data_IF_906629862557
#
_entry.id   IF_906629862557
#
_cell.length_a   1.000
_cell.length_b   1.000
_cell.length_c   1.000
_cell.angle_alpha   90.00
_cell.angle_beta   90.00
_cell.angle_gamma   90.00
#
_symmetry.space_group_name_H-M   'P 1'
#
loop_
_entity.id
_entity.type
_entity.pdbx_description
1 polymer ?
#
# COMPACT_ATOMS: atom_id res chain seq x y z
N UNK A 1 -14.68 22.04 -38.79
CA UNK A 1 -14.13 21.34 -37.77
C UNK A 1 -14.78 20.51 -36.52
N UNK A 2 -14.49 19.44 -36.98
CA UNK A 2 -15.88 17.77 -35.85
C UNK A 2 -14.37 17.83 -34.60
N UNK A 3 -14.69 18.12 -33.40
CA UNK A 3 -13.94 17.71 -32.55
C UNK A 3 -14.78 16.30 -32.28
N UNK A 4 -13.90 15.50 -32.14
CA UNK A 4 -14.17 13.58 -32.00
C UNK A 4 -13.93 13.64 -30.57
N UNK A 5 -15.43 13.88 -29.25
CA UNK A 5 -14.92 13.91 -28.12
C UNK A 5 -14.97 11.85 -28.09
N UNK A 6 -13.68 11.09 -27.58
CA UNK A 6 -13.63 10.24 -27.21
C UNK A 6 -13.88 10.22 -26.05
N UNK A 7 -14.89 9.48 -25.43
CA UNK A 7 -15.20 9.23 -24.40
C UNK A 7 -14.15 7.91 -23.36
N UNK A 8 -13.88 8.75 -23.21
CA UNK A 8 -13.13 7.61 -21.83
C UNK A 8 -14.25 6.71 -21.19
N UNK A 9 -13.82 6.05 -21.39
CA UNK A 9 -15.26 4.86 -20.88
C UNK A 9 -14.54 3.59 -20.91
N UNK A 10 -14.01 3.84 -19.78
CA UNK A 10 -13.11 2.48 -18.72
C UNK A 10 -12.63 2.57 -17.42
N UNK A 11 -12.51 2.15 -16.07
CA UNK A 11 -12.56 2.24 -14.66
C UNK A 11 -13.99 3.20 -14.10
N UNK A 12 -15.07 1.61 -13.99
CA UNK A 12 -16.08 1.98 -13.01
C UNK A 12 -17.14 1.15 -12.99
N UNK A 13 -16.29 0.18 -12.85
CA UNK A 13 -17.69 -1.45 -12.97
C UNK A 13 -16.34 -2.75 -12.32
N UNK A 14 -15.89 -2.44 -11.08
CA UNK A 14 -15.50 -3.70 -10.61
C UNK A 14 -15.94 -3.83 -9.22
N UNK A 15 -17.13 -3.32 -8.30
CA UNK A 15 -17.46 -3.27 -7.46
C UNK A 15 -18.73 -3.90 -7.21
N UNK A 16 -19.39 -4.72 -8.20
CA UNK A 16 -20.71 -5.07 -8.20
C UNK A 16 -21.21 -6.00 -8.65
N UNK A 17 -20.50 -7.60 -8.19
CA UNK A 17 -20.52 -8.72 -8.45
C UNK A 17 -20.19 -9.46 -7.94
N UNK A 18 -20.18 -9.38 -6.39
CA UNK A 18 -20.41 -10.31 -5.52
C UNK A 18 -21.30 -11.04 -4.32
N UNK A 19 -22.74 -9.60 -4.29
CA UNK A 19 -23.90 -10.02 -3.50
C UNK A 19 -25.06 -10.72 -4.65
N UNK A 20 -24.66 -11.24 -5.67
CA UNK A 20 -25.91 -11.91 -6.14
C UNK A 20 -26.28 -13.48 -5.54
N UNK A 21 -26.05 -13.87 -4.34
CA UNK A 21 -25.41 -15.59 -4.27
C UNK A 21 -26.04 -16.06 -2.78
N UNK A 22 -26.63 -14.94 -2.10
CA UNK A 22 -27.13 -16.32 -1.13
C UNK A 22 -28.65 -16.27 -1.05
N UNK A 23 -29.58 -17.17 -1.78
CA UNK A 23 -31.19 -16.92 -1.53
C UNK A 23 -31.21 -18.36 -1.56
N UNK A 24 -31.61 -19.50 -0.86
CA UNK A 24 -32.16 -20.36 -0.32
C UNK A 24 -32.29 -21.94 -1.21
N UNK A 25 -32.05 -23.11 -0.92
CA UNK A 25 -32.88 -23.70 -0.28
C UNK A 25 -32.87 -25.25 0.19
N UNK A 26 -32.84 -25.82 1.02
CA UNK A 26 -33.44 -27.50 1.33
C UNK A 26 -32.98 -28.78 0.43
N UNK A 27 -32.17 -29.07 1.35
CA UNK A 27 -32.08 -30.61 1.20
C UNK A 27 -30.99 -31.57 1.96
N UNK A 28 -31.69 -32.09 2.98
CA UNK A 28 -31.52 -33.67 3.35
C UNK A 28 -29.48 -33.93 3.37
N UNK A 29 -29.83 -34.44 4.81
CA UNK A 29 -28.20 -35.16 5.56
C UNK A 29 -28.52 -36.58 4.62
N UNK A 30 -26.83 -37.29 4.51
CA UNK A 30 -27.26 -38.57 5.99
C UNK A 30 -25.50 -38.33 6.62
N UNK A 31 -26.27 -38.93 7.53
CA UNK A 31 -25.51 -39.14 8.87
C UNK A 31 -24.00 -39.85 8.41
N UNK A 32 -22.87 -39.76 8.61
CA UNK A 32 -22.14 -40.85 8.64
C UNK A 32 -20.98 -40.37 9.48
N UNK A 33 -20.97 -41.83 10.63
CA UNK A 33 -20.02 -41.33 11.86
C UNK A 33 -18.78 -41.61 11.75
N UNK A 34 -17.63 -40.94 12.51
CA UNK A 34 -16.33 -41.38 13.33
C UNK A 34 -15.29 -41.75 13.01
N UNK A 35 -14.11 -41.34 12.92
CA UNK A 35 -13.19 -42.28 13.31
C UNK A 35 -12.09 -40.66 14.31
N UNK A 36 -12.19 -40.83 15.41
CA UNK A 36 -11.17 -40.18 16.62
C UNK A 36 -9.22 -40.29 16.03
N UNK A 37 -8.67 -39.36 15.96
CA UNK A 37 -7.26 -39.27 16.25
C UNK A 37 -6.62 -38.11 17.65
N UNK A 38 -6.89 -38.43 18.60
CA UNK A 38 -6.50 -37.95 19.71
C UNK A 38 -4.33 -37.86 19.72
N UNK A 39 -3.80 -37.14 19.44
CA UNK A 39 -2.63 -36.46 19.68
C UNK A 39 -2.73 -35.47 20.97
N UNK A 40 -2.34 -36.72 21.83
CA UNK A 40 -2.05 -36.11 23.38
C UNK A 40 -0.81 -35.18 23.28
N UNK A 41 -0.34 -34.50 23.15
CA UNK A 41 1.30 -34.15 23.81
C UNK A 41 1.16 -32.98 25.19
N UNK A 42 1.72 -33.23 26.28
CA UNK A 42 1.81 -32.71 27.80
C UNK A 42 2.46 -31.83 27.59
N UNK A 43 1.96 -30.81 27.78
CA UNK A 43 2.87 -29.94 29.42
C UNK A 43 3.89 -29.76 29.13
N UNK A 44 4.31 -28.22 29.42
CA UNK A 44 5.11 -27.87 30.18
C UNK A 44 4.88 -26.30 30.57
N UNK A 45 4.27 -26.58 32.36
CA UNK A 45 4.88 -25.83 32.94
C UNK A 45 5.19 -24.32 33.01
N UNK A 46 4.24 -23.16 33.80
CA UNK A 46 4.56 -22.64 34.27
C UNK A 46 6.46 -21.38 34.60
N UNK A 47 6.09 -20.21 34.41
CA UNK A 47 6.82 -19.04 35.15
C UNK A 47 6.31 -17.80 34.37
N UNK A 48 6.31 -17.55 35.51
CA UNK A 48 6.41 -15.59 36.12
C UNK A 48 5.65 -14.68 34.87
N UNK A 49 4.20 -14.08 35.49
CA UNK A 49 3.94 -12.91 35.15
C UNK A 49 4.61 -11.70 35.56
N UNK A 50 5.29 -10.97 35.34
CA UNK A 50 5.86 -9.77 35.30
C UNK A 50 4.85 -8.40 34.86
N UNK A 51 4.00 -7.88 35.77
CA UNK A 51 3.33 -6.78 34.90
C UNK A 51 4.74 -5.61 35.62
N UNK A 52 4.88 -4.77 34.41
CA UNK A 52 5.15 -3.27 34.88
C UNK A 52 4.15 -2.66 34.97
N UNK A 53 3.90 -2.36 36.15
CA UNK A 53 2.70 -1.06 36.25
C UNK A 53 3.37 -0.09 35.67
N UNK A 54 3.37 0.64 35.12
CA UNK A 54 3.68 2.63 34.96
C UNK A 54 2.61 3.40 34.46
N UNK A 55 1.41 3.49 35.61
CA UNK A 55 1.03 4.42 35.82
C UNK A 55 1.85 5.79 35.46
N UNK A 56 2.18 6.63 34.60
CA UNK A 56 2.61 7.71 34.58
C UNK A 56 1.32 8.66 33.78
N UNK A 57 0.54 9.61 35.35
CA UNK A 57 0.25 10.73 35.00
C UNK A 57 1.23 11.84 35.11
N UNK A 58 1.57 12.91 33.88
CA UNK A 58 1.93 14.03 33.63
C UNK A 58 1.46 14.57 32.22
N UNK A 59 0.16 15.57 33.09
CA UNK A 59 0.63 17.00 33.17
C UNK A 59 0.71 17.30 31.92
N UNK A 60 -0.44 17.66 31.86
CA UNK A 60 -0.38 19.27 30.78
C UNK A 60 0.76 20.51 30.98
N UNK A 61 1.63 20.69 30.19
CA UNK A 61 2.48 22.14 29.71
C UNK A 61 1.86 22.50 28.63
N UNK A 62 1.36 23.64 28.84
CA UNK A 62 0.95 24.70 27.97
C UNK A 62 2.35 25.25 27.80
N UNK A 63 3.32 25.45 26.68
CA UNK A 63 4.43 26.06 26.27
C UNK A 63 3.79 26.76 25.64
N UNK A 64 3.69 27.94 25.88
CA UNK A 64 3.81 29.14 24.65
C UNK A 64 5.06 29.88 24.96
N UNK A 65 5.55 29.79 23.17
CA UNK A 65 6.75 30.11 23.05
C UNK A 65 6.47 31.51 21.56
N UNK A 66 6.58 32.20 22.25
CA UNK A 66 6.67 33.95 21.82
C UNK A 66 7.34 33.68 20.04
N UNK A 67 7.24 34.38 19.01
CA UNK A 67 7.95 34.27 18.24
C UNK A 67 8.31 35.49 17.96
N UNK A 68 9.87 35.87 18.95
CA UNK A 68 10.46 37.25 18.67
C UNK A 68 11.38 36.99 17.34
N UNK A 69 10.14 38.04 16.57
CA UNK A 69 11.14 38.92 15.45
C UNK A 69 12.34 38.49 15.09
N UNK A 70 13.10 38.26 14.05
CA UNK A 70 14.39 38.19 13.62
C UNK A 70 14.24 38.65 11.94
N UNK A 71 14.92 40.00 12.08
CA UNK A 71 15.15 40.63 11.19
C UNK A 71 16.23 40.57 10.34
N UNK A 72 15.66 39.77 8.66
CA UNK A 72 16.67 39.80 8.06
C UNK A 72 17.43 40.63 7.00
N UNK A 73 18.50 41.37 7.81
CA UNK A 73 19.49 42.32 7.65
C UNK A 73 19.88 42.00 6.31
N UNK A 74 19.74 42.34 4.65
CA UNK A 74 20.73 42.58 3.85
C UNK A 74 21.82 41.86 3.84
N UNK A 75 22.27 40.73 3.49
CA UNK A 75 23.35 40.38 2.76
C UNK A 75 24.19 40.09 1.36
N UNK A 76 23.74 41.18 0.54
CA UNK A 76 24.76 41.53 -0.37
C UNK A 76 26.20 40.71 -0.58
N UNK A 77 25.83 39.90 -1.49
CA UNK A 77 27.33 39.17 -2.03
C UNK A 77 27.16 39.23 -3.53
N UNK A 78 28.50 40.22 -3.69
CA UNK A 78 29.05 40.59 -4.90
C UNK A 78 29.72 39.48 -5.77
N UNK A 79 29.44 39.69 -7.03
CA UNK A 79 30.36 39.18 -7.97
C UNK A 79 31.66 38.23 -7.69
N UNK A 80 31.81 37.06 -7.47
CA UNK A 80 33.42 36.66 -8.14
C UNK A 80 33.30 36.04 -9.41
N UNK A 81 33.69 36.81 -9.88
CA UNK A 81 34.36 36.06 -11.40
C UNK A 81 35.97 34.89 -11.12
N UNK A 82 35.30 33.77 -11.55
CA UNK A 82 36.43 32.97 -11.62
C UNK A 82 36.97 32.38 -12.79
N UNK A 83 37.57 33.22 -13.53
CA UNK A 83 39.10 32.76 -13.57
C UNK A 83 38.62 31.05 -14.41
N UNK A 84 38.39 30.94 -15.71
CA UNK A 84 38.82 30.10 -16.68
C UNK A 84 40.19 28.83 -16.29
N UNK A 85 40.20 27.42 -15.49
CA UNK A 85 41.46 26.83 -16.22
C UNK A 85 40.80 25.25 -16.08
N UNK A 86 41.31 25.07 -17.36
CA UNK A 86 41.59 24.13 -17.58
C UNK A 86 41.41 22.74 -17.36
N UNK A 87 41.25 21.76 -17.48
CA UNK A 87 40.42 20.14 -16.70
C UNK A 87 40.55 19.35 -17.97
N UNK A 88 42.06 19.15 -18.19
CA UNK A 88 42.65 18.30 -19.19
C UNK A 88 42.59 16.82 -18.69
N UNK A 89 41.58 15.81 -19.18
CA UNK A 89 42.03 14.22 -18.68
C UNK A 89 41.07 14.05 -17.02
N UNK A 90 40.14 14.07 -16.71
CA UNK A 90 39.20 13.12 -16.01
C UNK A 90 38.44 11.96 -17.03
N UNK A 91 39.47 10.96 -16.92
CA UNK A 91 38.29 9.74 -17.60
C UNK A 91 36.64 9.51 -16.71
N UNK A 92 36.10 9.79 -17.49
CA UNK A 92 34.61 9.82 -16.64
C UNK A 92 34.27 8.17 -16.88
N UNK A 93 34.58 7.75 -15.33
CA UNK A 93 33.77 6.58 -14.41
C UNK A 93 32.35 6.72 -15.33
N UNK A 94 31.76 5.96 -15.77
CA UNK A 94 30.53 6.13 -16.33
C UNK A 94 29.13 7.24 -16.02
N UNK A 95 29.48 8.70 -16.67
CA UNK A 95 28.52 9.15 -16.39
C UNK A 95 27.12 8.83 -17.18
N UNK A 96 26.46 8.00 -16.61
CA UNK A 96 25.25 7.60 -16.68
C UNK A 96 24.22 9.04 -17.11
N UNK A 97 24.57 8.49 -18.35
CA UNK A 97 23.45 9.49 -19.58
C UNK A 97 22.33 9.23 -19.18
N UNK A 98 21.57 10.30 -18.46
CA UNK A 98 20.24 10.20 -18.23
C UNK A 98 20.10 11.19 -19.71
N UNK A 99 19.95 10.30 -20.31
CA UNK A 99 18.78 10.72 -21.69
C UNK A 99 17.51 9.84 -21.11
N UNK A 100 16.93 11.55 -21.06
CA UNK A 100 15.77 11.13 -20.68
C UNK A 100 15.25 12.14 -21.78
N UNK A 101 14.98 11.52 -22.92
CA UNK A 101 14.77 12.46 -24.44
C UNK A 101 14.85 11.15 -25.17
N UNK A 102 13.53 10.38 -25.52
CA UNK A 102 12.69 9.67 -26.51
C UNK A 102 12.28 8.63 -26.31
N UNK A 103 12.02 7.65 -25.42
CA UNK A 103 11.51 6.56 -25.19
C UNK A 103 10.95 6.27 -23.86
N UNK A 104 9.77 6.93 -23.92
CA UNK A 104 9.31 7.15 -22.24
C UNK A 104 8.88 5.59 -21.88
N UNK A 105 9.37 4.66 -22.30
CA UNK A 105 9.52 2.81 -22.01
C UNK A 105 10.12 2.48 -21.15
N UNK A 106 11.45 2.87 -21.39
CA UNK A 106 12.89 2.48 -19.99
C UNK A 106 12.62 3.23 -18.68
N UNK A 107 12.40 2.86 -17.92
CA UNK A 107 12.85 3.42 -16.21
C UNK A 107 14.00 3.05 -16.35
N UNK A 108 14.87 4.16 -15.49
CA UNK A 108 15.90 3.76 -14.87
C UNK A 108 16.05 2.67 -13.93
N UNK A 109 17.45 2.44 -13.56
CA UNK A 109 17.45 1.58 -12.45
C UNK A 109 17.22 1.95 -11.15
N UNK A 110 16.95 3.02 -10.92
CA UNK A 110 16.74 3.84 -9.21
C UNK A 110 14.77 3.46 -9.56
N UNK A 111 14.33 4.30 -10.54
CA UNK A 111 12.95 3.89 -10.82
C UNK A 111 12.48 2.44 -10.80
N UNK A 112 13.20 1.69 -11.46
CA UNK A 112 13.26 0.39 -11.19
C UNK A 112 13.01 -0.34 -9.76
N UNK A 113 13.90 -0.14 -9.01
CA UNK A 113 13.59 -0.63 -7.65
C UNK A 113 13.01 0.01 -7.27
N UNK A 114 12.53 1.23 -7.12
CA UNK A 114 11.47 1.72 -6.24
C UNK A 114 10.12 1.02 -6.71
N UNK A 115 9.55 0.62 -8.06
CA UNK A 115 8.51 -0.01 -8.52
C UNK A 115 8.45 -1.26 -8.26
N UNK A 116 9.91 -1.97 -7.71
CA UNK A 116 9.91 -3.66 -8.17
C UNK A 116 9.67 -3.73 -5.95
N UNK A 117 10.21 -2.73 -5.11
CA UNK A 117 9.80 -2.91 -3.66
C UNK A 117 7.73 -2.51 -3.54
N UNK A 118 7.73 -1.90 -4.29
CA UNK A 118 6.04 -1.70 -4.18
C UNK A 118 5.56 -2.58 -4.72
N UNK A 119 5.67 -3.18 -6.06
CA UNK A 119 4.82 -4.38 -6.49
C UNK A 119 5.62 -5.58 -5.33
N UNK A 120 6.53 -5.93 -4.90
CA UNK A 120 6.97 -7.09 -4.07
C UNK A 120 6.11 -7.35 -2.56
N UNK A 121 5.88 -5.48 -2.19
CA UNK A 121 5.33 -5.31 -1.01
C UNK A 121 3.70 -5.72 -1.09
N UNK A 122 3.16 -5.94 -2.45
CA UNK A 122 1.91 -5.79 -2.96
C UNK A 122 1.17 -7.05 -3.59
N UNK A 123 2.74 -8.30 -2.98
CA UNK A 123 2.29 -9.71 -3.44
C UNK A 123 1.21 -10.27 -2.52
N UNK A 124 0.80 -10.01 -1.31
CA UNK A 124 -0.36 -10.21 -0.77
C UNK A 124 -1.96 -10.36 -1.14
N UNK A 125 -1.96 -9.32 -2.34
CA UNK A 125 -3.01 -8.98 -2.68
C UNK A 125 -3.63 -9.62 -3.91
N UNK A 126 -2.33 -10.45 -4.59
CA UNK A 126 -2.42 -11.83 -5.38
C UNK A 126 -2.89 -13.03 -4.96
N UNK A 127 -2.69 -13.14 -2.90
CA UNK A 127 -3.47 -14.03 -2.54
C UNK A 127 -4.83 -13.95 -2.31
N UNK A 128 -5.16 -11.99 -2.32
CA UNK A 128 -6.47 -12.02 -2.40
C UNK A 128 -7.40 -12.31 -3.57
N UNK A 129 -6.63 -11.83 -4.97
CA UNK A 129 -7.34 -12.44 -6.00
C UNK A 129 -7.87 -13.74 -6.32
N UNK A 130 -6.85 -14.52 -5.55
CA UNK A 130 -6.85 -16.08 -5.87
C UNK A 130 -7.43 -16.78 -4.41
N UNK A 131 -7.85 -16.15 -3.43
CA UNK A 131 -8.69 -16.67 -2.43
C UNK A 131 -10.50 -15.82 -2.62
N UNK A 132 -10.41 -15.17 -3.43
CA UNK A 132 -11.66 -14.52 -3.98
C UNK A 132 -12.76 -15.65 -4.04
N UNK A 133 -12.55 -16.81 -4.28
CA UNK A 133 -13.15 -17.99 -4.52
C UNK A 133 -13.22 -18.54 -3.48
N UNK A 134 -12.30 -18.77 -2.43
CA UNK A 134 -12.09 -19.88 -1.34
C UNK A 134 -12.32 -19.20 -0.43
N UNK A 135 -12.26 -18.21 -0.01
CA UNK A 135 -12.58 -16.89 1.22
C UNK A 135 -14.24 -17.28 1.77
N UNK A 136 -14.58 -18.05 1.02
CA UNK A 136 -16.05 -18.31 1.57
C UNK A 136 -16.76 -18.40 2.69
N UNK A 137 -17.34 -18.00 2.82
CA UNK A 137 -18.49 -17.59 4.45
C UNK A 137 -17.27 -17.90 6.25
N UNK A 138 -15.86 -17.92 5.73
CA UNK A 138 -15.36 -17.85 6.76
C UNK A 138 -14.21 -16.22 7.81
N UNK A 139 -15.24 -15.88 8.41
CA UNK A 139 -14.74 -14.40 8.59
C UNK A 139 -13.57 -14.36 9.41
N UNK A 140 -12.74 -15.26 9.80
CA UNK A 140 -11.46 -15.42 10.39
C UNK A 140 -10.41 -15.45 9.40
N UNK A 141 -10.58 -16.45 8.37
CA UNK A 141 -9.49 -16.74 7.28
C UNK A 141 -9.44 -15.09 6.58
N UNK A 142 -10.60 -13.98 6.01
CA UNK A 142 -10.77 -12.78 5.56
C UNK A 142 -10.46 -12.08 6.58
N UNK A 143 -10.35 -12.06 7.47
CA UNK A 143 -9.66 -11.00 8.67
C UNK A 143 -7.98 -11.33 9.03
N UNK A 144 -7.60 -12.82 8.71
CA UNK A 144 -6.28 -12.89 9.09
C UNK A 144 -5.79 -12.68 6.99
N UNK A 145 -6.46 -12.30 6.46
CA UNK A 145 -5.64 -12.15 5.18
C UNK A 145 -5.74 -10.49 4.89
N UNK A 146 -6.58 -10.06 5.42
CA UNK A 146 -6.73 -8.22 4.82
C UNK A 146 -5.83 -8.08 6.14
N UNK A 147 -5.11 -8.81 7.47
CA UNK A 147 -4.44 -8.19 8.34
C UNK A 147 -3.19 -8.24 7.50
N UNK A 148 -2.77 -9.34 6.91
CA UNK A 148 -1.35 -9.99 6.46
C UNK A 148 -1.47 -8.52 5.11
N UNK A 149 -2.15 -8.38 4.59
CA UNK A 149 -2.23 -6.93 3.45
C UNK A 149 -2.02 -6.03 4.25
N UNK A 150 -2.33 -5.51 5.41
CA UNK A 150 -2.43 -4.47 6.26
C UNK A 150 -1.19 -4.17 6.07
N UNK A 151 -0.76 -5.32 6.85
CA UNK A 151 0.88 -5.58 7.67
C UNK A 151 2.32 -5.03 6.62
N UNK A 152 1.62 -5.81 5.29
CA UNK A 152 2.65 -5.83 4.18
C UNK A 152 2.56 -4.42 3.93
N UNK A 153 1.11 -3.73 3.51
CA UNK A 153 1.28 -2.35 2.72
C UNK A 153 2.03 -1.73 3.75
N UNK A 154 1.85 -1.57 4.81
CA UNK A 154 2.54 -0.74 5.78
C UNK A 154 3.90 -0.95 6.33
N UNK A 155 4.59 -2.05 6.06
CA UNK A 155 5.98 -2.28 5.89
C UNK A 155 5.98 -1.72 4.54
N UNK A 156 5.91 -2.15 3.33
CA UNK A 156 6.04 -1.35 1.86
C UNK A 156 6.10 0.09 2.41
N UNK A 157 5.18 0.51 2.68
CA UNK A 157 5.20 2.58 2.64
C UNK A 157 6.62 2.48 3.49
N UNK A 158 6.90 2.01 4.94
CA UNK A 158 7.96 2.12 5.12
C UNK A 158 9.77 2.26 4.63
N UNK A 159 9.33 0.60 3.72
CA UNK A 159 10.80 0.73 2.84
C UNK A 159 10.79 1.62 1.83
N UNK A 160 9.48 2.11 1.05
CA UNK A 160 9.44 3.11 0.25
C UNK A 160 9.85 4.45 0.82
N UNK A 161 9.85 4.96 1.95
CA UNK A 161 10.51 6.26 2.44
C UNK A 161 12.13 5.97 2.29
N UNK A 162 12.18 4.75 2.65
CA UNK A 162 14.06 4.73 2.48
C UNK A 162 14.26 4.43 1.23
N UNK A 163 14.04 4.38 0.24
CA UNK A 163 14.14 3.78 -0.96
C UNK A 163 13.81 5.54 -1.92
N UNK A 164 15.14 5.74 -2.54
CA UNK A 164 15.16 7.37 -3.20
C UNK A 164 13.97 7.13 -4.39
N UNK A 165 13.50 8.05 -4.45
CA UNK A 165 12.42 8.74 -4.99
C UNK A 165 12.65 8.14 -7.10
N UNK A 166 12.11 8.12 -7.47
CA UNK A 166 11.97 7.67 -9.44
C UNK A 166 12.45 9.35 -10.03
N UNK A 167 13.64 8.19 -10.67
CA UNK A 167 13.97 10.27 -11.33
C UNK A 167 13.54 10.49 -12.60
N UNK A 168 12.22 10.11 -12.73
CA UNK A 168 11.33 11.01 -14.03
C UNK A 168 10.63 12.01 -13.35
N UNK A 169 10.35 12.76 -14.46
CA UNK A 169 9.71 14.41 -14.05
C UNK A 169 8.30 13.48 -13.27
N UNK A 170 7.99 14.26 -11.93
CA UNK A 170 7.09 14.02 -11.29
C UNK A 170 7.52 12.94 -10.15
N UNK A 171 8.29 12.57 -10.47
CA UNK A 171 8.87 11.03 -9.67
C UNK A 171 8.26 11.28 -8.31
N UNK A 172 8.99 12.65 -7.26
CA UNK A 172 9.18 12.35 -6.00
C UNK A 172 7.69 12.84 -5.91
N UNK A 173 6.94 13.93 -6.23
CA UNK A 173 5.93 13.54 -6.20
C UNK A 173 4.79 12.57 -6.28
N UNK A 174 4.80 11.54 -7.18
CA UNK A 174 4.51 9.91 -6.95
C UNK A 174 4.86 9.26 -6.08
N UNK A 175 6.20 9.34 -5.30
CA UNK A 175 6.42 8.89 -4.37
C UNK A 175 5.98 8.48 -2.91
N UNK A 176 5.95 9.95 -2.62
CA UNK A 176 5.84 10.58 -1.47
C UNK A 176 3.58 10.40 -1.46
N UNK A 177 3.49 10.18 -2.82
CA UNK A 177 1.69 10.10 -2.71
C UNK A 177 1.61 8.66 -2.79
N UNK A 178 2.32 7.61 -2.70
CA UNK A 178 2.52 5.87 -2.89
C UNK A 178 2.74 5.84 -1.16
N UNK A 179 3.88 6.64 -0.60
CA UNK A 179 4.11 6.73 0.53
C UNK A 179 2.83 7.16 1.55
N UNK A 180 2.57 8.12 1.26
CA UNK A 180 1.28 8.65 1.99
C UNK A 180 0.46 7.78 2.46
N UNK A 181 -0.29 7.27 0.77
CA UNK A 181 -1.46 6.20 1.05
C UNK A 181 -0.95 4.79 1.38
N UNK A 182 0.25 4.29 1.64
CA UNK A 182 0.63 3.13 2.20
C UNK A 182 -0.08 3.12 3.56
N UNK A 183 0.90 4.48 4.18
CA UNK A 183 0.53 4.78 5.35
C UNK A 183 -0.34 4.79 6.04
N UNK A 184 -1.73 5.61 5.22
CA UNK A 184 -2.82 5.68 5.73
C UNK A 184 -3.76 4.06 5.79
N UNK A 185 -3.84 3.66 4.52
CA UNK A 185 -4.17 2.28 3.65
C UNK A 185 -4.07 0.65 4.84
N UNK A 186 -2.69 0.78 4.94
CA UNK A 186 -2.14 -0.14 5.53
C UNK A 186 -2.23 -0.58 6.80
N UNK A 187 -2.64 0.42 8.10
CA UNK A 187 -3.35 0.78 9.47
C UNK A 187 -4.66 0.46 9.25
N UNK A 188 -5.77 0.82 8.35
CA UNK A 188 -6.76 0.74 8.11
C UNK A 188 -7.04 -0.69 7.88
N UNK A 189 -6.43 -1.37 6.61
CA UNK A 189 -6.48 -2.90 6.37
C UNK A 189 -6.37 -4.04 7.48
N UNK A 190 -5.52 -3.23 8.10
CA UNK A 190 -5.15 -4.26 9.80
C UNK A 190 -6.01 -4.02 10.49
N UNK A 191 -6.52 -3.00 10.73
CA UNK A 191 -7.50 -2.83 11.57
C UNK A 191 -9.21 -3.45 11.40
N UNK A 192 -9.40 -3.61 9.64
CA UNK A 192 -10.15 -4.06 9.15
C UNK A 192 -9.84 -5.55 9.43
N UNK A 193 -9.04 -6.32 9.15
CA UNK A 193 -8.62 -7.22 9.02
C UNK A 193 -8.96 -7.82 10.92
N UNK A 194 -8.53 -7.25 11.79
CA UNK A 194 -8.76 -7.14 13.29
C UNK A 194 -10.37 -7.39 13.14
N UNK A 195 -11.44 -6.61 12.38
CA UNK A 195 -12.40 -6.57 12.97
C UNK A 195 -13.15 -8.08 12.41
N UNK A 196 -12.89 -7.96 11.04
CA UNK A 196 -13.40 -9.12 10.61
C UNK A 196 -13.40 -10.46 11.09
N UNK A 197 -11.93 -10.62 11.54
CA UNK A 197 -11.74 -11.96 12.46
C UNK A 197 -12.32 -11.73 14.18
N UNK A 198 -12.97 -11.24 14.24
CA UNK A 198 -13.73 -11.04 15.65
C UNK A 198 -15.28 -10.99 15.30
N UNK A 199 -15.92 -10.84 14.05
CA UNK A 199 -17.43 -11.08 13.30
C UNK A 199 -17.93 -12.19 13.81
N UNK A 200 -18.88 -12.40 14.53
CA UNK A 200 -19.28 -13.67 14.35
C UNK A 200 -20.05 -13.93 13.49
N UNK A 201 -19.63 -15.31 12.71
CA UNK A 201 -20.46 -15.89 11.32
C UNK A 201 -21.92 -15.51 11.29
N UNK A 202 -22.82 -16.05 12.61
CA UNK A 202 -23.91 -16.15 12.78
C UNK A 202 -24.34 -14.83 12.77
N UNK A 203 -24.36 -13.98 13.13
CA UNK A 203 -24.59 -12.23 12.87
C UNK A 203 -24.55 -11.64 11.70
N UNK A 204 -25.98 -11.41 11.05
CA UNK A 204 -25.98 -10.46 9.95
C UNK A 204 -25.73 -9.16 9.83
N UNK A 205 -25.88 -8.79 11.31
CA UNK A 205 -25.60 -7.37 11.33
C UNK A 205 -24.14 -6.72 11.70
N UNK A 206 -23.31 -7.92 12.20
CA UNK A 206 -22.10 -7.66 12.22
C UNK A 206 -21.48 -7.79 10.69
N UNK A 207 -22.10 -8.48 9.71
CA UNK A 207 -21.52 -8.83 8.48
C UNK A 207 -21.95 -7.43 7.42
N UNK A 208 -23.01 -6.21 7.66
CA UNK A 208 -23.39 -5.30 7.36
C UNK A 208 -22.15 -4.20 7.79
N UNK A 209 -21.76 -3.83 8.70
CA UNK A 209 -20.77 -3.41 9.31
C UNK A 209 -19.65 -3.57 8.81
N UNK A 210 -19.33 -4.96 8.41
CA UNK A 210 -17.50 -5.34 7.73
C UNK A 210 -17.98 -4.34 6.62
N UNK A 211 -18.73 -4.56 5.74
CA UNK A 211 -19.12 -4.03 4.37
C UNK A 211 -18.80 -2.45 4.26
N UNK A 212 -19.76 -1.75 5.67
CA UNK A 212 -19.72 -1.02 5.27
C UNK A 212 -18.45 0.01 5.61
N UNK A 213 -17.69 -0.65 6.66
CA UNK A 213 -16.30 -0.27 6.65
C UNK A 213 -15.31 -0.45 5.78
N UNK A 214 -15.86 -1.62 5.01
CA UNK A 214 -14.46 -2.32 3.91
C UNK A 214 -14.79 -0.68 2.65
N UNK A 215 -15.86 -0.45 2.59
CA UNK A 215 -15.95 1.00 1.43
C UNK A 215 -15.36 1.79 1.95
N UNK A 216 -15.03 2.04 3.04
CA UNK A 216 -14.69 3.25 3.67
C UNK A 216 -13.15 3.29 3.58
N UNK A 217 -12.63 1.88 3.74
CA UNK A 217 -11.13 1.64 3.97
C UNK A 217 -10.93 1.64 1.63
N UNK A 218 -11.73 1.45 1.30
CA UNK A 218 -11.67 1.87 -0.22
C UNK A 218 -12.02 2.78 -0.74
N UNK A 219 -12.70 3.97 -0.39
CA UNK A 219 -12.57 5.25 0.00
C UNK A 219 -11.39 5.91 -0.06
N UNK A 220 -10.69 5.40 0.75
CA UNK A 220 -9.23 5.97 1.23
C UNK A 220 -8.38 5.80 0.25
N UNK A 221 -8.71 4.20 -0.50
CA UNK A 221 -8.01 3.85 -1.47
C UNK A 221 -7.55 4.27 -2.91
N UNK A 222 -9.15 4.91 -3.12
CA UNK A 222 -9.12 5.66 -4.29
C UNK A 222 -8.52 6.97 -4.75
N UNK A 223 -7.71 7.44 -3.23
CA UNK A 223 -6.91 8.23 -3.95
C UNK A 223 -5.68 7.91 -4.72
N UNK A 224 -5.35 6.60 -4.78
CA UNK A 224 -4.17 5.60 -5.52
C UNK A 224 -4.33 5.82 -6.72
N UNK A 225 -6.09 5.49 -7.34
CA UNK A 225 -6.55 5.49 -8.74
C UNK A 225 -6.76 6.97 -9.17
N UNK A 226 -6.70 8.03 -8.56
CA UNK A 226 -6.45 9.21 -9.38
C UNK A 226 -5.24 9.34 -9.54
N UNK A 227 -3.78 8.87 -9.15
CA UNK A 227 -2.93 9.18 -9.64
C UNK A 227 -2.77 9.16 -11.25
N UNK A 228 -2.66 10.03 -11.97
CA UNK A 228 -2.12 9.77 -13.58
C UNK A 228 -0.85 9.53 -13.56
N UNK A 229 -0.33 8.31 -14.04
CA UNK A 229 0.67 8.37 -14.16
C UNK A 229 0.54 7.94 -15.95
N UNK A 230 1.48 8.45 -16.42
CA UNK A 230 1.97 8.38 -18.00
C UNK A 230 1.19 7.37 -18.33
N UNK A 231 0.70 7.29 -19.48
CA UNK A 231 0.91 5.34 -20.49
C UNK A 231 2.24 5.14 -20.13
N UNK A 232 3.22 5.82 -20.01
CA UNK A 232 4.67 5.32 -20.60
C UNK A 232 5.30 4.81 -19.42
N UNK A 233 4.88 5.12 -18.26
CA UNK A 233 5.09 4.55 -16.29
C UNK A 233 4.55 3.52 -16.46
N UNK A 234 3.05 3.31 -16.79
CA UNK A 234 2.44 1.87 -16.18
C UNK A 234 3.02 1.06 -17.64
N UNK A 235 3.40 1.79 -18.43
CA UNK A 235 3.61 -0.24 -19.37
C UNK A 235 5.18 0.04 -18.95
N UNK A 236 6.06 0.52 -18.71
CA UNK A 236 7.47 0.60 -17.60
C UNK A 236 7.04 -0.41 -16.42
N UNK A 237 6.24 0.38 -15.65
CA UNK A 237 6.25 -0.50 -14.46
C UNK A 237 5.41 -2.07 -14.66
N UNK A 238 4.62 -2.20 -15.46
CA UNK A 238 3.71 -3.51 -16.14
C UNK A 238 5.25 -4.10 -16.55
N UNK A 239 6.32 -3.48 -17.23
CA UNK A 239 7.28 -4.64 -17.53
C UNK A 239 8.18 -4.85 -16.61
N UNK A 240 7.67 -4.43 -15.33
CA UNK A 240 9.02 -5.57 -14.07
C UNK A 240 8.12 -6.62 -13.75
N UNK A 241 9.20 -7.76 -13.27
CA UNK A 241 8.88 -9.25 -13.17
C UNK A 241 7.93 -9.08 -12.06
N UNK A 242 8.05 -8.57 -10.98
CA UNK A 242 7.30 -8.48 -9.84
C UNK A 242 6.02 -7.90 -9.56
N UNK A 243 5.51 -6.98 -10.96
CA UNK A 243 4.58 -6.19 -10.99
C UNK A 243 3.66 -7.16 -11.68
N UNK A 244 3.65 -8.27 -12.49
CA UNK A 244 3.30 -9.01 -13.46
C UNK A 244 2.00 -9.59 -12.67
N UNK A 245 0.54 -9.23 -13.13
CA UNK A 245 -0.27 -9.91 -12.43
C UNK A 245 -0.78 -9.31 -11.60
N UNK A 246 -0.09 -7.96 -10.97
CA UNK A 246 -0.95 -7.13 -10.20
C UNK A 246 -1.91 -6.17 -10.81
N UNK A 247 -1.23 -5.48 -11.55
CA UNK A 247 -1.59 -4.06 -12.98
C UNK A 247 -2.81 -5.02 -13.98
N UNK A 248 -2.67 -5.85 -14.34
CA UNK A 248 -3.50 -6.27 -15.08
C UNK A 248 -5.53 -6.28 -14.89
N UNK A 249 -5.00 -6.82 -13.79
CA UNK A 249 -6.96 -6.35 -13.06
C UNK A 249 -7.52 -5.11 -12.63
N UNK A 250 -6.41 -3.92 -13.05
CA UNK A 250 -6.87 -2.78 -12.92
C UNK A 250 -7.54 -1.77 -14.00
#
# INVERSE_FOLDING_TARGET
MKRTTTMLAGLGAAGALFLAGCGGSDAAAPATSATSAAQTSAASTSAAVSTPSSASSMESMATSMDMSSMDMSSMDMSSMDMSSQDMSSMEMSASATTTVGGDTTTLDAQSTTFFDTFCTGLAPLKQLSAAGDSLGNDPAAIGTLFGQIGDAMTATGTQLQSTPPPTFEGGDALAAQFVDTLSKVGPAFSQFGTQAAAVNPNDPAAGQQLLSGLESVFAEAQGLTAIDASEGVKKAVAAIPSCEGILDNS
#
